data_IF_421308146663
#
_entry.id   IF_421308146663
#
_cell.length_a   1.000
_cell.length_b   1.000
_cell.length_c   1.000
_cell.angle_alpha   90.00
_cell.angle_beta   90.00
_cell.angle_gamma   90.00
#
_symmetry.space_group_name_H-M   'P 1'
#
loop_
_entity.id
_entity.type
_entity.pdbx_description
1 polymer ?
#
# COMPACT_ATOMS: atom_id res chain seq x y z
N UNK A 1 -3.75 10.63 -11.47
CA UNK A 1 -4.66 10.18 -10.52
C UNK A 1 -4.20 9.09 -9.38
N UNK A 2 -4.69 9.20 -8.52
CA UNK A 2 -4.34 8.37 -7.09
C UNK A 2 -5.08 7.18 -7.55
N UNK A 3 -4.31 5.68 -8.03
CA UNK A 3 -5.01 4.56 -8.42
C UNK A 3 -4.10 3.36 -6.95
N UNK A 4 -4.66 2.81 -6.73
CA UNK A 4 -6.73 2.73 -6.44
C UNK A 4 -6.85 3.75 -5.88
N UNK A 5 -8.25 3.88 -6.10
CA UNK A 5 -9.22 5.01 -5.22
C UNK A 5 -9.31 4.71 -3.55
N UNK A 6 -9.24 5.11 -2.67
CA UNK A 6 -9.44 5.18 -1.11
C UNK A 6 -10.73 4.62 -0.66
N UNK A 7 -11.46 4.69 -1.30
CA UNK A 7 -13.05 3.76 -1.10
C UNK A 7 -12.29 2.41 -1.16
N UNK A 8 -11.99 1.65 -2.47
CA UNK A 8 -11.64 0.92 -2.45
C UNK A 8 -10.52 0.15 -1.30
N UNK A 9 -9.42 0.81 -1.38
CA UNK A 9 -8.13 0.66 0.21
C UNK A 9 -9.00 0.36 1.16
N UNK A 10 -10.32 1.15 1.47
CA UNK A 10 -10.46 1.19 3.05
C UNK A 10 -11.33 0.14 3.23
N UNK A 11 -11.90 -0.66 2.36
CA UNK A 11 -12.60 -2.35 2.31
C UNK A 11 -11.67 -3.04 3.31
N UNK A 12 -10.13 -3.10 2.78
CA UNK A 12 -9.50 -3.74 3.40
C UNK A 12 -8.43 -3.70 4.61
N UNK A 13 -8.84 -2.48 4.91
CA UNK A 13 -8.33 -1.36 6.40
C UNK A 13 -9.05 -1.12 7.10
N UNK A 14 -9.14 -0.89 8.68
CA UNK A 14 -9.90 -0.43 9.78
C UNK A 14 -10.28 1.35 9.77
N UNK A 15 -9.13 2.10 8.84
CA UNK A 15 -9.27 3.23 9.25
C UNK A 15 -8.24 4.10 8.27
N UNK A 16 -8.57 5.44 7.75
CA UNK A 16 -7.35 6.02 7.22
C UNK A 16 -5.98 5.66 7.79
N UNK A 17 -6.39 6.45 9.18
CA UNK A 17 -4.83 6.31 9.88
C UNK A 17 -3.52 4.92 9.54
N UNK A 18 -4.83 4.03 9.58
CA UNK A 18 -3.99 2.56 9.73
C UNK A 18 -3.44 2.43 7.74
N UNK A 19 -4.38 2.65 6.80
CA UNK A 19 -4.13 2.85 5.52
C UNK A 19 -2.79 3.32 5.24
N UNK A 20 -2.56 5.31 6.16
CA UNK A 20 -1.53 5.76 5.61
C UNK A 20 -0.04 4.99 6.63
N UNK A 21 -0.54 5.05 7.35
CA UNK A 21 0.91 3.97 8.05
C UNK A 21 0.90 3.28 7.34
N UNK A 22 0.48 2.03 6.95
CA UNK A 22 0.88 0.83 6.31
C UNK A 22 1.52 1.54 4.89
N UNK A 23 1.06 2.02 4.34
CA UNK A 23 1.65 2.77 2.98
C UNK A 23 2.86 3.20 2.91
N UNK A 24 2.80 4.13 4.21
CA UNK A 24 4.29 4.98 4.43
C UNK A 24 5.17 4.10 4.85
N UNK A 25 5.16 2.60 6.12
CA UNK A 25 6.13 1.89 5.81
C UNK A 25 6.31 1.27 4.73
N UNK A 26 5.60 0.91 4.18
CA UNK A 26 5.95 0.12 2.53
C UNK A 26 6.94 0.72 1.76
N UNK A 27 6.36 1.75 1.37
CA UNK A 27 6.97 2.72 0.70
C UNK A 27 8.32 3.10 1.27
N UNK A 28 8.58 3.22 2.25
CA UNK A 28 10.12 3.32 2.64
C UNK A 28 10.98 1.90 2.79
N UNK A 29 10.08 0.31 3.14
CA UNK A 29 10.59 -0.68 2.40
C UNK A 29 11.05 -0.98 1.23
N UNK A 30 10.30 -0.47 0.36
CA UNK A 30 10.59 0.04 -1.26
C UNK A 30 12.06 0.13 -1.64
N UNK A 31 11.86 2.01 -0.70
CA UNK A 31 13.04 2.40 -0.84
C UNK A 31 14.61 1.65 -0.68
N UNK A 32 14.44 1.12 0.16
CA UNK A 32 15.95 0.31 0.97
C UNK A 32 16.08 -0.87 0.38
N UNK A 33 15.11 -1.86 0.02
CA UNK A 33 15.34 -3.51 -0.45
C UNK A 33 15.03 -3.21 -1.83
N UNK A 34 14.76 -2.36 -2.41
CA UNK A 34 14.56 -1.93 -3.93
C UNK A 34 13.53 -3.22 -4.43
N UNK A 35 12.46 -3.58 -3.96
CA UNK A 35 11.40 -4.83 -4.69
C UNK A 35 10.15 -4.87 -4.28
N UNK A 36 9.08 -4.15 -5.49
CA UNK A 36 7.94 -4.26 -5.55
C UNK A 36 7.36 -5.98 -6.01
N UNK A 37 6.49 -5.86 -5.10
CA UNK A 37 5.08 -7.31 -4.67
C UNK A 37 4.79 -7.46 -6.14
N UNK A 38 4.30 -6.18 -7.19
CA UNK A 38 3.43 -6.61 -8.22
C UNK A 38 4.35 -6.02 -9.49
N UNK A 39 4.17 -6.73 -10.72
CA UNK A 39 5.28 -6.86 -11.98
C UNK A 39 5.30 -5.81 -12.27
N UNK A 40 3.43 -4.77 -12.68
CA UNK A 40 3.60 -3.62 -13.64
C UNK A 40 3.15 -2.71 -12.48
N UNK A 41 3.53 -1.70 -11.55
CA UNK A 41 3.01 -0.72 -10.90
C UNK A 41 2.59 0.42 -11.54
N UNK A 42 1.40 0.89 -11.71
CA UNK A 42 0.94 1.95 -12.11
C UNK A 42 1.75 3.60 -12.18
N UNK A 43 1.74 3.69 -10.92
CA UNK A 43 2.34 4.97 -9.90
C UNK A 43 3.75 4.72 -9.96
N UNK A 44 4.31 5.68 -9.85
CA UNK A 44 5.53 6.35 -10.39
C UNK A 44 6.24 6.67 -9.01
N UNK A 45 5.49 6.68 -7.90
CA UNK A 45 6.26 6.86 -6.67
C UNK A 45 5.92 5.99 -5.92
N UNK A 46 6.93 5.28 -4.77
CA UNK A 46 6.62 4.42 -4.18
C UNK A 46 5.39 4.09 -3.00
N UNK A 47 4.85 5.72 -2.02
CA UNK A 47 3.46 5.35 -1.88
C UNK A 47 2.53 4.92 -2.64
N UNK A 48 2.71 5.42 -4.15
CA UNK A 48 1.65 4.78 -5.32
C UNK A 48 1.82 3.53 -5.14
N UNK A 49 2.52 3.05 -5.32
CA UNK A 49 2.74 1.38 -5.84
C UNK A 49 2.54 0.48 -4.37
N UNK A 50 2.55 1.08 -3.26
CA UNK A 50 2.64 0.38 -2.14
C UNK A 50 1.02 0.28 -1.67
N UNK A 51 -0.20 1.94 -2.17
CA UNK A 51 -1.17 0.86 -2.22
C UNK A 51 -1.98 0.26 -3.29
N UNK A 52 -1.20 0.11 -4.62
CA UNK A 52 -1.72 -1.58 -5.74
C UNK A 52 -1.13 -2.00 -4.72
N UNK A 53 -0.44 -2.57 -4.02
CA UNK A 53 0.31 -3.91 -3.24
C UNK A 53 -0.67 -4.29 -2.41
N UNK A 54 -1.04 -3.25 -1.22
CA UNK A 54 -2.31 -3.26 -0.72
C UNK A 54 -3.88 -3.74 -1.47
N UNK A 55 -4.09 -3.03 -2.54
CA UNK A 55 -5.21 -3.35 -2.71
C UNK A 55 -4.88 -4.70 -4.01
N UNK A 56 -4.01 -5.34 -4.39
CA UNK A 56 -3.78 -6.39 -5.11
C UNK A 56 -3.70 -7.71 -3.98
N UNK A 57 -3.74 -7.11 -2.74
CA UNK A 57 -4.22 -8.08 -1.27
C UNK A 57 -2.84 -8.92 -1.21
N UNK A 58 -1.47 -8.23 -1.75
CA UNK A 58 0.10 -8.48 -1.26
C UNK A 58 0.31 -7.89 0.09
N UNK A 59 0.13 -6.72 0.78
CA UNK A 59 -0.16 -6.68 2.22
C UNK A 59 -0.75 -6.83 3.04
N UNK A 60 -1.24 -7.54 4.09
CA UNK A 60 -1.74 -7.78 5.09
C UNK A 60 -1.23 -6.98 6.32
N UNK A 61 -2.41 -6.38 6.87
CA UNK A 61 -2.93 -5.82 7.67
C UNK A 61 -3.12 -6.71 9.31
N UNK A 62 -2.62 -7.11 10.16
CA UNK A 62 -2.70 -7.77 11.44
C UNK A 62 -2.64 -6.68 12.58
N UNK A 63 -3.92 -6.44 13.48
CA UNK A 63 -3.95 -5.99 14.81
C UNK A 63 -3.41 -6.82 15.69
N UNK A 64 -2.50 -7.07 16.14
CA UNK A 64 -2.06 -7.23 17.46
C UNK A 64 -3.00 -6.74 18.77
N UNK A 65 -3.74 -7.70 19.07
CA UNK A 65 -4.36 -7.71 20.78
C UNK A 65 -3.16 -7.53 21.68
#
# INVERSE_FOLDING_TARGET
MIYPSIDKLLENVDSKYTLVTIASKRARQMREVSGFLIDKPVAYKHVGTALEEMYAGKIGFERLK
#
